data_IF_296025034287
#
_entry.id   IF_296025034287
#
_cell.length_a   1.000
_cell.length_b   1.000
_cell.length_c   1.000
_cell.angle_alpha   90.00
_cell.angle_beta   90.00
_cell.angle_gamma   90.00
#
_symmetry.space_group_name_H-M   'P 1'
#
loop_
_entity.id
_entity.type
_entity.pdbx_description
1 polymer ?
#
# COMPACT_ATOMS: atom_id res chain seq x y z
N UNK A 1 -1.12 -43.61 -2.48
CA UNK A 1 -1.51 -44.26 -0.96
C UNK A 1 0.06 -45.58 -1.03
N UNK A 2 1.31 -44.83 -0.54
CA UNK A 2 2.28 -46.18 -0.74
C UNK A 2 1.73 -47.03 1.08
N UNK A 3 1.32 -48.48 -0.09
CA UNK A 3 1.78 -49.56 0.86
C UNK A 3 2.63 -50.05 1.65
N UNK A 4 2.95 -49.59 2.69
CA UNK A 4 4.04 -49.84 3.25
C UNK A 4 4.07 -51.30 3.70
N UNK A 5 5.11 -51.91 2.95
CA UNK A 5 5.30 -53.38 2.90
C UNK A 5 6.03 -53.75 4.25
N UNK A 6 5.06 -54.63 5.25
CA UNK A 6 5.49 -55.29 6.31
C UNK A 6 6.94 -56.08 6.26
N UNK A 7 7.54 -55.84 7.12
CA UNK A 7 9.18 -56.90 6.80
C UNK A 7 8.93 -58.10 7.72
N UNK A 8 9.09 -58.78 6.99
CA UNK A 8 9.12 -60.05 7.71
C UNK A 8 9.62 -60.14 8.87
N UNK A 9 9.70 -61.19 9.78
CA UNK A 9 10.22 -61.18 11.26
C UNK A 9 11.82 -61.86 11.00
N UNK A 10 12.97 -61.02 11.24
CA UNK A 10 14.31 -61.48 11.35
C UNK A 10 14.40 -62.82 12.13
N UNK A 11 15.39 -63.36 12.14
CA UNK A 11 15.45 -64.99 12.20
C UNK A 11 16.64 -64.38 13.71
N UNK A 12 15.51 -65.29 14.54
CA UNK A 12 16.65 -65.06 16.07
C UNK A 12 18.41 -65.29 16.04
N UNK A 13 19.34 -64.09 16.88
CA UNK A 13 20.54 -64.70 16.76
C UNK A 13 21.61 -65.51 16.96
N UNK A 14 21.16 -66.59 17.75
CA UNK A 14 21.59 -67.53 17.58
C UNK A 14 21.50 -68.18 16.52
N UNK A 15 20.39 -68.73 15.88
CA UNK A 15 20.29 -69.74 14.51
C UNK A 15 21.24 -68.24 12.98
N UNK A 16 21.17 -66.73 13.52
CA UNK A 16 22.21 -66.60 12.33
C UNK A 16 23.18 -66.40 12.70
N UNK A 17 23.75 -66.56 13.90
CA UNK A 17 25.69 -66.53 13.98
C UNK A 17 25.82 -67.87 13.59
N UNK A 18 25.37 -68.75 13.37
CA UNK A 18 25.95 -70.39 12.93
C UNK A 18 25.69 -70.06 12.02
N UNK A 19 25.35 -69.59 11.03
CA UNK A 19 25.17 -69.29 9.51
C UNK A 19 25.97 -68.48 9.14
N UNK A 20 27.06 -67.66 9.89
CA UNK A 20 27.93 -66.63 9.05
C UNK A 20 29.37 -67.19 9.17
N UNK A 21 30.04 -66.92 8.32
CA UNK A 21 31.76 -67.25 8.23
C UNK A 21 31.98 -65.98 7.68
N UNK A 22 33.47 -64.70 7.62
CA UNK A 22 33.92 -65.49 8.44
C UNK A 22 33.69 -64.70 10.24
N UNK A 23 34.05 -65.38 11.52
CA UNK A 23 34.01 -65.31 12.86
C UNK A 23 34.56 -63.39 13.40
N UNK A 24 35.49 -62.94 12.29
CA UNK A 24 35.88 -61.71 12.51
C UNK A 24 34.62 -60.32 12.38
N UNK A 25 33.92 -60.85 11.60
CA UNK A 25 32.67 -59.97 11.01
C UNK A 25 31.18 -60.26 11.69
N UNK A 26 31.46 -60.88 13.00
CA UNK A 26 30.03 -61.28 14.15
C UNK A 26 29.77 -59.97 14.58
N UNK A 27 30.57 -59.26 14.84
CA UNK A 27 30.05 -57.60 15.42
C UNK A 27 29.48 -56.69 14.74
N UNK A 28 30.07 -56.54 13.24
CA UNK A 28 29.11 -55.85 12.18
C UNK A 28 27.91 -56.71 11.63
N UNK A 29 27.56 -57.95 12.15
CA UNK A 29 26.38 -58.91 11.74
C UNK A 29 25.52 -58.69 12.67
N UNK A 30 25.77 -58.47 13.98
CA UNK A 30 25.38 -58.06 15.08
C UNK A 30 24.53 -56.62 14.89
N UNK A 31 25.13 -55.61 14.43
CA UNK A 31 24.74 -54.68 14.52
C UNK A 31 23.62 -54.38 13.12
N UNK A 32 23.84 -55.16 12.07
CA UNK A 32 23.06 -55.45 10.89
C UNK A 32 21.73 -56.13 11.21
N UNK A 33 21.52 -57.15 12.25
CA UNK A 33 20.68 -57.90 12.96
C UNK A 33 19.98 -56.76 13.96
N UNK A 34 20.35 -56.10 14.92
CA UNK A 34 19.67 -55.14 15.53
C UNK A 34 19.04 -54.16 14.66
N UNK A 35 19.56 -53.89 13.59
CA UNK A 35 18.92 -52.72 12.78
C UNK A 35 17.92 -53.39 11.91
N UNK A 36 17.62 -55.05 11.39
CA UNK A 36 16.73 -55.78 11.32
C UNK A 36 15.25 -55.41 12.05
N UNK A 37 15.80 -56.13 13.44
CA UNK A 37 14.85 -56.12 14.49
C UNK A 37 13.89 -55.03 14.41
N UNK A 38 14.52 -53.81 14.55
CA UNK A 38 14.27 -52.47 15.15
C UNK A 38 13.69 -52.04 13.59
N UNK A 39 13.72 -52.46 12.52
CA UNK A 39 13.31 -51.68 11.10
C UNK A 39 12.03 -52.61 11.27
N UNK A 40 12.16 -53.72 11.78
CA UNK A 40 10.68 -54.56 11.97
C UNK A 40 9.89 -54.36 13.16
N UNK A 41 9.98 -54.18 13.86
CA UNK A 41 9.26 -53.04 15.08
C UNK A 41 9.08 -51.95 14.65
N UNK A 42 9.44 -51.03 13.86
CA UNK A 42 9.06 -49.78 13.42
C UNK A 42 7.53 -50.15 12.31
N UNK A 43 8.22 -51.33 11.34
CA UNK A 43 7.16 -51.67 10.24
C UNK A 43 5.70 -52.11 11.02
N UNK A 44 6.07 -52.30 12.12
CA UNK A 44 4.70 -53.09 12.88
C UNK A 44 4.18 -51.65 13.77
N UNK A 45 4.64 -50.87 13.89
CA UNK A 45 4.19 -50.04 14.74
C UNK A 45 3.02 -48.62 14.30
N UNK A 46 1.72 -49.27 14.36
CA UNK A 46 0.64 -48.02 14.39
C UNK A 46 0.79 -46.90 14.51
N UNK A 47 1.74 -46.60 15.39
CA UNK A 47 1.90 -44.81 15.68
C UNK A 47 2.47 -44.38 14.71
N UNK A 48 3.36 -44.82 14.06
CA UNK A 48 3.83 -44.98 12.53
C UNK A 48 2.93 -44.19 11.78
N UNK A 49 2.49 -45.15 11.20
CA UNK A 49 0.61 -44.43 10.22
C UNK A 49 0.10 -43.36 11.00
N UNK A 50 -0.07 -43.48 12.37
CA UNK A 50 -0.89 -42.27 12.54
C UNK A 50 0.16 -41.24 12.60
N UNK A 51 1.42 -40.70 12.64
CA UNK A 51 2.01 -39.75 12.40
C UNK A 51 2.35 -39.38 10.75
N UNK A 52 2.27 -40.15 9.81
CA UNK A 52 1.54 -40.02 8.59
C UNK A 52 0.65 -39.26 8.32
N UNK A 53 -0.22 -39.86 8.42
CA UNK A 53 -1.89 -39.34 8.90
C UNK A 53 -1.35 -37.69 9.30
N UNK A 54 -1.27 -37.82 10.53
CA UNK A 54 -0.84 -36.66 11.30
C UNK A 54 -0.05 -35.63 10.64
N UNK A 55 1.10 -35.69 10.14
CA UNK A 55 1.89 -34.78 9.46
C UNK A 55 0.91 -34.34 8.29
N UNK A 56 0.23 -35.42 7.39
CA UNK A 56 -0.41 -34.88 6.39
C UNK A 56 -1.63 -34.17 6.57
N UNK A 57 -2.22 -33.80 7.59
CA UNK A 57 -3.37 -33.45 8.48
C UNK A 57 -3.12 -32.08 9.09
N UNK A 58 -1.71 -32.23 9.61
CA UNK A 58 -1.11 -30.82 10.08
C UNK A 58 -0.69 -29.64 9.08
N UNK A 59 -0.19 -29.99 8.05
CA UNK A 59 -0.33 -28.66 6.52
C UNK A 59 -1.49 -28.31 6.52
N UNK A 60 -3.02 -29.48 6.16
CA UNK A 60 -3.69 -28.80 5.80
C UNK A 60 -4.49 -28.15 6.69
N UNK A 61 -4.70 -27.86 7.37
CA UNK A 61 -4.84 -27.23 9.17
C UNK A 61 -4.41 -25.93 9.10
N UNK A 62 -3.12 -25.94 8.89
CA UNK A 62 -2.00 -25.20 8.79
C UNK A 62 -2.46 -24.25 7.37
N UNK A 63 -3.04 -24.44 6.04
CA UNK A 63 -3.40 -23.98 5.29
C UNK A 63 -4.74 -23.45 5.07
N UNK A 64 -5.67 -24.16 6.32
CA UNK A 64 -6.72 -23.87 6.55
C UNK A 64 -6.77 -22.34 7.15
N UNK A 65 -5.95 -22.63 8.61
CA UNK A 65 -5.89 -21.24 9.52
C UNK A 65 -5.24 -20.00 8.62
N UNK A 66 -4.08 -20.17 7.80
CA UNK A 66 -3.97 -19.27 6.73
C UNK A 66 -4.30 -18.61 5.91
N UNK A 67 -5.68 -19.51 5.48
CA UNK A 67 -6.91 -18.26 4.63
C UNK A 67 -7.71 -17.84 5.09
N UNK A 68 -7.61 -18.81 7.08
CA UNK A 68 -9.09 -17.91 7.76
C UNK A 68 -8.26 -16.62 8.20
N UNK A 69 -7.30 -16.56 8.60
CA UNK A 69 -6.52 -15.40 8.85
C UNK A 69 -6.24 -14.09 8.20
N UNK A 70 -6.07 -14.48 6.65
CA UNK A 70 -6.00 -13.37 5.79
C UNK A 70 -6.40 -12.28 5.99
N UNK A 71 -7.86 -11.85 6.58
CA UNK A 71 -8.83 -11.00 6.59
C UNK A 71 -8.26 -10.56 7.84
N UNK A 72 -7.60 -10.82 8.68
CA UNK A 72 -7.71 -10.77 10.16
C UNK A 72 -5.90 -9.28 10.26
N UNK A 73 -5.15 -10.18 9.09
CA UNK A 73 -3.98 -9.92 8.40
C UNK A 73 -4.07 -8.35 8.13
N UNK A 74 -5.45 -8.74 7.20
CA UNK A 74 -5.24 -6.87 6.17
C UNK A 74 -5.34 -6.41 7.12
N UNK A 75 -6.88 -6.18 8.47
CA UNK A 75 -7.19 -5.51 8.91
C UNK A 75 -5.89 -4.93 10.08
N UNK A 76 -5.10 -5.62 10.26
CA UNK A 76 -4.08 -5.73 11.08
C UNK A 76 -2.95 -4.64 10.54
N UNK A 77 -2.69 -4.73 9.06
CA UNK A 77 -1.83 -4.05 8.15
C UNK A 77 -2.56 -2.63 7.81
N UNK A 78 -3.54 -2.02 7.61
CA UNK A 78 -4.51 -1.21 7.91
C UNK A 78 -4.57 -0.28 9.35
N UNK A 79 -4.85 -1.28 10.24
CA UNK A 79 -4.57 -0.49 11.47
C UNK A 79 -3.76 0.31 11.82
N UNK A 80 -2.02 -0.75 11.16
CA UNK A 80 -0.80 -0.19 11.67
C UNK A 80 -0.39 1.01 10.29
N UNK A 81 -0.81 1.37 9.68
CA UNK A 81 -1.19 2.34 7.68
C UNK A 81 -1.60 3.44 8.75
N UNK A 82 -2.77 3.06 9.30
CA UNK A 82 -3.44 4.28 10.28
C UNK A 82 -2.92 4.94 11.38
N UNK A 83 -2.31 4.16 12.10
CA UNK A 83 -1.34 4.36 13.09
C UNK A 83 -0.33 5.18 12.40
N UNK A 84 1.03 4.64 11.68
CA UNK A 84 1.53 5.52 10.99
C UNK A 84 1.41 6.99 10.68
N UNK A 85 0.07 7.38 9.50
CA UNK A 85 -0.56 8.68 9.82
C UNK A 85 -0.72 9.36 10.43
N UNK A 86 -1.48 8.96 11.47
CA UNK A 86 -1.86 9.65 12.98
C UNK A 86 -0.57 9.88 14.26
N UNK A 87 0.65 9.14 14.02
CA UNK A 87 1.67 9.85 15.64
C UNK A 87 2.54 10.18 14.55
N UNK A 88 2.65 10.63 13.47
CA UNK A 88 3.81 11.38 12.67
C UNK A 88 2.97 12.57 12.23
N UNK A 89 1.98 12.95 13.08
CA UNK A 89 1.55 14.30 12.58
C UNK A 89 2.71 15.41 13.57
N UNK A 90 3.26 16.52 13.24
CA UNK A 90 3.80 17.75 13.35
C UNK A 90 5.62 16.98 13.61
N UNK A 91 5.57 15.70 13.00
CA UNK A 91 7.17 15.49 12.92
C UNK A 91 7.56 15.65 11.28
N UNK A 92 8.72 16.57 11.03
CA UNK A 92 9.44 16.30 9.76
C UNK A 92 9.68 15.11 9.01
N UNK A 93 9.90 15.18 7.80
CA UNK A 93 9.74 14.25 6.82
C UNK A 93 8.81 13.29 6.92
N UNK A 94 8.45 12.05 6.03
CA UNK A 94 7.72 11.47 5.77
C UNK A 94 7.10 9.90 6.69
N UNK A 95 8.24 10.04 7.74
CA UNK A 95 7.92 9.32 8.31
C UNK A 95 7.01 7.77 7.95
N UNK A 96 7.21 6.94 7.04
CA UNK A 96 6.42 6.41 6.97
C UNK A 96 4.59 6.27 5.75
N UNK A 97 4.71 7.95 6.17
CA UNK A 97 3.10 8.17 5.93
C UNK A 97 3.24 7.91 4.52
N UNK A 98 3.84 8.34 3.38
CA UNK A 98 3.48 8.07 1.78
C UNK A 98 3.30 6.42 1.49
N UNK A 99 4.01 5.45 2.41
CA UNK A 99 3.89 4.08 1.91
C UNK A 99 2.47 3.67 2.65
N UNK A 100 2.32 4.31 4.24
CA UNK A 100 0.38 4.37 4.12
C UNK A 100 -0.47 4.43 4.00
N UNK A 101 0.14 5.56 3.15
CA UNK A 101 -1.40 6.36 2.50
C UNK A 101 -1.52 5.37 0.93
N UNK A 102 -0.47 5.14 0.46
CA UNK A 102 -0.24 4.43 -0.75
C UNK A 102 -1.32 2.56 -0.89
N UNK A 103 -0.70 2.06 0.39
CA UNK A 103 -1.23 1.23 0.80
C UNK A 103 -2.46 0.76 0.96
N UNK A 104 -2.84 2.05 1.87
CA UNK A 104 -4.49 1.98 2.15
C UNK A 104 -5.03 2.07 0.61
N UNK A 105 -4.66 2.98 -0.18
CA UNK A 105 -5.37 3.73 -1.69
C UNK A 105 -5.16 2.63 -2.46
N UNK A 106 -4.51 1.49 -2.23
CA UNK A 106 -4.49 0.16 -3.27
C UNK A 106 -5.03 -0.78 -2.48
N UNK A 107 -5.34 -0.66 -1.28
CA UNK A 107 -6.67 -1.87 -0.96
C UNK A 107 -7.92 -1.03 -1.20
N UNK A 108 -8.30 0.15 -2.06
CA UNK A 108 -9.34 0.70 -1.74
C UNK A 108 -10.15 1.46 -0.43
N UNK A 109 -9.19 1.47 0.35
CA UNK A 109 -9.65 2.22 2.04
C UNK A 109 -10.21 3.76 1.79
N UNK A 110 -10.67 4.01 2.40
CA UNK A 110 -11.16 5.48 2.04
C UNK A 110 -10.58 6.31 2.88
N UNK A 111 -10.00 7.23 2.66
CA UNK A 111 -9.21 8.27 3.00
C UNK A 111 -9.72 9.36 3.87
N UNK A 112 -11.20 9.26 3.92
CA UNK A 112 -12.02 10.40 4.36
C UNK A 112 -11.41 11.06 5.22
N UNK A 113 -11.28 12.34 5.49
CA UNK A 113 -11.17 13.33 6.60
C UNK A 113 -9.42 12.90 7.42
N UNK A 114 -8.49 12.11 6.22
CA UNK A 114 -7.00 11.77 6.88
C UNK A 114 -6.90 13.14 7.42
N UNK A 115 -6.53 13.62 8.42
CA UNK A 115 -4.49 14.77 8.52
C UNK A 115 -3.37 14.28 8.15
N UNK A 116 -3.03 14.99 7.39
CA UNK A 116 -1.89 15.22 7.04
C UNK A 116 -0.90 16.13 6.36
N UNK A 117 -1.47 16.97 7.41
CA UNK A 117 -0.68 18.80 7.56
C UNK A 117 0.47 18.89 7.61
N UNK A 118 1.28 19.61 6.84
CA UNK A 118 2.45 19.77 6.87
C UNK A 118 3.30 18.69 6.85
N UNK A 119 3.07 17.76 6.27
CA UNK A 119 3.83 16.44 5.86
C UNK A 119 4.27 16.78 5.00
N UNK A 120 5.98 15.84 4.73
CA UNK A 120 6.56 15.46 3.24
C UNK A 120 5.40 14.30 2.96
N UNK A 121 5.12 15.10 1.46
CA UNK A 121 4.62 13.48 0.87
C UNK A 121 4.81 13.73 -0.94
N UNK A 122 6.38 14.92 -0.77
CA UNK A 122 6.69 14.29 -2.41
C UNK A 122 6.59 13.35 -2.87
N UNK A 123 5.57 13.32 -4.08
CA UNK A 123 6.20 11.96 -5.41
C UNK A 123 5.21 10.83 -4.46
N UNK A 124 3.97 11.29 -3.80
CA UNK A 124 2.42 10.25 -3.11
C UNK A 124 1.80 9.93 -4.43
N UNK A 125 1.26 8.95 -4.63
CA UNK A 125 -0.10 8.43 -5.70
C UNK A 125 -0.76 7.90 -4.83
N UNK A 126 -2.01 8.98 -5.09
CA UNK A 126 -2.81 8.68 -4.85
C UNK A 126 -3.96 8.62 -5.67
N UNK A 127 -3.79 8.10 -7.00
CA UNK A 127 -4.86 8.05 -7.81
C UNK A 127 -6.13 7.58 -7.53
N UNK A 128 -7.12 8.33 -8.06
CA UNK A 128 -8.26 7.88 -7.54
C UNK A 128 -8.88 7.98 -6.36
N UNK A 129 -8.07 8.02 -5.13
CA UNK A 129 -8.12 8.35 -3.65
C UNK A 129 -9.35 8.89 -3.40
N UNK A 130 -9.88 8.33 -2.71
CA UNK A 130 -11.46 9.10 -1.45
C UNK A 130 -10.72 9.71 -0.40
N UNK A 131 -10.61 10.89 -0.78
CA UNK A 131 -9.75 12.54 0.27
C UNK A 131 -10.78 13.19 0.30
N UNK A 132 -12.23 13.23 0.73
CA UNK A 132 -12.94 13.85 1.19
C UNK A 132 -13.14 14.37 2.39
N UNK A 133 -13.06 15.31 2.75
CA UNK A 133 -12.43 16.38 3.61
C UNK A 133 -11.04 16.06 4.62
N UNK A 134 -10.26 15.87 3.72
CA UNK A 134 -8.95 15.68 3.94
C UNK A 134 -8.23 16.70 4.43
N UNK A 135 -7.28 16.67 5.43
CA UNK A 135 -6.34 17.95 5.65
C UNK A 135 -4.89 17.71 5.54
N UNK A 136 -4.91 18.62 3.80
CA UNK A 136 -3.25 18.58 3.74
C UNK A 136 -2.67 20.11 3.46
N UNK A 137 -3.06 20.56 4.17
CA UNK A 137 -2.96 22.46 4.36
C UNK A 137 -1.10 22.02 4.28
N UNK A 138 -0.70 23.07 4.11
CA UNK A 138 0.70 23.34 4.36
C UNK A 138 2.11 21.93 3.93
N UNK A 139 1.22 20.76 3.52
CA UNK A 139 2.03 19.29 3.20
C UNK A 139 2.70 19.93 1.66
N UNK A 140 4.03 19.09 1.92
CA UNK A 140 4.79 19.11 0.40
C UNK A 140 4.40 18.33 -0.44
N UNK A 141 3.96 18.28 -0.94
CA UNK A 141 3.13 17.66 -2.27
C UNK A 141 3.16 17.76 -3.82
N UNK A 142 4.48 17.75 -3.71
CA UNK A 142 5.53 18.06 -4.83
C UNK A 142 5.24 16.85 -6.26
N UNK A 143 4.96 17.09 -7.47
CA UNK A 143 5.39 15.84 -7.93
C UNK A 143 4.28 14.49 -7.80
N UNK A 144 3.41 14.74 -7.01
CA UNK A 144 2.16 13.79 -6.66
C UNK A 144 1.79 13.61 -7.49
N UNK A 145 0.96 12.40 -7.57
CA UNK A 145 -0.47 12.24 -8.40
C UNK A 145 -1.70 11.42 -7.56
N UNK A 146 -2.59 12.93 -7.56
CA UNK A 146 -3.67 12.61 -7.28
C UNK A 146 -4.95 12.49 -8.54
N UNK A 147 -4.55 12.31 -9.59
CA UNK A 147 -5.57 12.01 -10.81
C UNK A 147 -6.63 11.30 -10.69
N UNK A 148 -7.83 11.89 -10.61
CA UNK A 148 -9.02 10.97 -10.40
C UNK A 148 -9.77 11.27 -8.82
N UNK A 149 -8.33 11.93 -8.21
CA UNK A 149 -8.99 11.55 -6.81
C UNK A 149 -10.31 12.59 -6.10
N UNK A 150 -11.19 12.27 -5.33
CA UNK A 150 -12.17 12.87 -4.49
C UNK A 150 -11.18 13.83 -3.71
N UNK A 151 -11.08 14.92 -3.76
CA UNK A 151 -10.82 16.01 -2.95
C UNK A 151 -12.01 17.36 -2.49
N UNK A 152 -13.14 16.94 -2.47
CA UNK A 152 -14.07 17.68 -2.20
C UNK A 152 -14.51 18.28 -0.72
N UNK A 153 -14.04 19.52 -0.83
CA UNK A 153 -14.34 20.12 0.57
C UNK A 153 -12.76 19.79 1.69
N UNK A 154 -11.79 19.53 0.91
CA UNK A 154 -10.66 19.28 1.37
C UNK A 154 -9.96 20.72 1.33
N UNK A 155 -8.99 20.81 3.08
CA UNK A 155 -7.94 21.81 3.14
C UNK A 155 -6.59 21.31 2.61
N UNK A 156 -6.51 22.34 1.37
CA UNK A 156 -5.31 22.33 1.30
C UNK A 156 -4.54 23.65 0.79
N UNK A 157 -4.82 24.49 1.91
CA UNK A 157 -4.10 25.88 2.00
C UNK A 157 -2.46 25.94 2.29
N UNK A 158 -1.87 26.69 1.67
CA UNK A 158 -0.34 27.11 1.56
C UNK A 158 0.37 25.13 1.25
N UNK A 159 -0.50 24.25 0.35
CA UNK A 159 0.21 23.02 0.58
C UNK A 159 1.05 23.68 -0.89
N UNK A 160 1.81 22.58 -1.23
CA UNK A 160 2.92 23.14 -2.49
C UNK A 160 2.61 21.87 -3.20
N UNK A 161 2.05 21.78 -4.32
CA UNK A 161 1.58 20.91 -5.97
C UNK A 161 2.46 21.27 -6.65
N UNK A 162 3.61 21.95 -6.51
CA UNK A 162 4.43 22.04 -7.70
C UNK A 162 4.56 20.78 -9.16
N UNK A 163 3.69 21.28 -9.81
CA UNK A 163 4.31 19.98 -10.82
C UNK A 163 3.24 18.47 -10.52
N UNK A 164 2.55 18.51 -9.34
CA UNK A 164 1.82 17.78 -8.98
C UNK A 164 0.62 17.33 -9.99
N UNK A 165 -0.20 16.32 -10.19
CA UNK A 165 -0.86 15.25 -11.09
C UNK A 165 -2.25 15.99 -10.69
N UNK A 166 -3.16 16.85 -10.77
CA UNK A 166 -4.50 17.13 -10.42
C UNK A 166 -5.39 16.62 -11.54
N UNK A 167 -4.97 15.92 -12.36
CA UNK A 167 -6.13 15.57 -13.81
C UNK A 167 -7.30 15.03 -13.63
N UNK A 168 -8.81 15.61 -13.53
CA UNK A 168 -9.70 14.52 -13.52
C UNK A 168 -9.97 14.81 -12.28
N UNK A 169 -9.25 15.60 -11.22
CA UNK A 169 -9.87 15.08 -9.70
C UNK A 169 -10.98 16.30 -9.85
N UNK A 170 -11.69 15.67 -8.12
CA UNK A 170 -12.68 16.51 -7.93
C UNK A 170 -12.53 17.53 -6.85
N UNK A 171 -12.35 18.87 -7.40
CA UNK A 171 -11.95 19.55 -6.22
C UNK A 171 -13.03 20.17 -5.39
N UNK A 172 -14.87 19.85 -5.47
CA UNK A 172 -15.64 21.05 -5.22
C UNK A 172 -15.61 21.56 -3.94
N UNK A 173 -15.73 23.00 -3.89
CA UNK A 173 -15.44 23.49 -2.64
C UNK A 173 -14.51 23.10 -1.54
N UNK A 174 -13.54 22.75 -2.39
CA UNK A 174 -11.89 22.40 -2.01
C UNK A 174 -11.19 24.08 -1.31
N UNK A 175 -10.20 24.16 -0.14
CA UNK A 175 -9.25 25.06 -0.20
C UNK A 175 -8.21 25.03 -0.76
N UNK A 176 -7.76 25.72 -1.82
CA UNK A 176 -6.15 26.20 -2.47
C UNK A 176 -5.71 27.26 -1.85
N UNK A 177 -6.01 27.92 -0.96
CA UNK A 177 -5.72 29.43 -0.76
C UNK A 177 -4.16 29.57 -0.12
N UNK A 178 -3.40 30.65 -1.36
CA UNK A 178 -1.93 30.54 -1.36
C UNK A 178 -1.47 29.30 -1.50
N UNK A 179 -1.87 28.22 -2.26
CA UNK A 179 -1.29 26.92 -2.63
C UNK A 179 -0.20 27.13 -3.99
N UNK A 180 1.08 27.03 -3.65
CA UNK A 180 1.98 26.69 -4.79
C UNK A 180 1.60 25.43 -5.51
N UNK A 181 0.60 26.15 -7.07
CA UNK A 181 0.21 24.97 -7.73
C UNK A 181 1.25 24.89 -9.34
N UNK A 182 2.39 25.73 -9.11
CA UNK A 182 3.19 25.91 -10.95
C UNK A 182 3.39 24.61 -11.21
N UNK A 183 3.22 24.85 -12.48
CA UNK A 183 3.07 23.71 -13.39
C UNK A 183 2.38 22.43 -13.25
N UNK A 184 1.67 23.00 -11.89
CA UNK A 184 0.62 21.47 -11.60
C UNK A 184 -0.42 21.42 -13.21
N UNK A 185 -0.97 19.59 -13.25
CA UNK A 185 -1.66 19.35 -14.27
C UNK A 185 -3.35 19.28 -13.51
N UNK A 186 -3.69 20.77 -13.98
CA UNK A 186 -5.49 20.20 -13.46
C UNK A 186 -6.55 20.13 -14.76
N UNK A 187 -6.06 19.38 -15.88
CA UNK A 187 -6.20 19.23 -17.15
C UNK A 187 -8.14 18.18 -16.45
N UNK A 188 -9.35 18.94 -16.55
CA UNK A 188 -10.53 17.85 -16.83
C UNK A 188 -10.89 17.69 -15.49
N UNK A 189 -10.42 18.85 -14.26
CA UNK A 189 -10.61 18.86 -12.94
C UNK A 189 -12.23 19.66 -13.03
N UNK A 190 -12.90 19.02 -11.76
CA UNK A 190 -13.92 19.65 -11.12
C UNK A 190 -13.65 20.73 -10.16
N UNK A 191 -13.76 22.11 -10.67
CA UNK A 191 -13.76 23.26 -9.71
C UNK A 191 -14.50 24.34 -9.30
N UNK A 192 -16.15 23.36 -8.82
CA UNK A 192 -17.24 24.11 -8.55
C UNK A 192 -16.98 24.61 -6.98
N UNK A 193 -16.84 26.01 -6.41
CA UNK A 193 -16.96 26.18 -5.35
C UNK A 193 -15.42 26.43 -4.68
N UNK A 194 -13.96 26.07 -5.79
CA UNK A 194 -12.83 25.56 -5.12
C UNK A 194 -12.43 27.48 -4.77
N UNK A 195 -11.48 27.27 -3.95
CA UNK A 195 -10.91 28.71 -3.19
C UNK A 195 -9.17 28.22 -4.30
N UNK A 196 -8.62 29.52 -4.50
CA UNK A 196 -7.59 29.93 -4.86
C UNK A 196 -7.09 31.34 -5.08
N UNK A 197 -7.26 31.67 -3.81
CA UNK A 197 -7.12 32.87 -3.62
C UNK A 197 -5.34 33.34 -3.10
N UNK A 198 -5.14 33.71 -3.34
CA UNK A 198 -3.22 33.90 -3.68
C UNK A 198 -2.27 32.84 -3.85
N UNK A 199 -3.32 32.14 -4.14
CA UNK A 199 -2.85 31.27 -5.01
C UNK A 199 -1.61 31.76 -6.24
N UNK A 200 -0.62 30.34 -6.45
CA UNK A 200 0.58 30.18 -7.59
C UNK A 200 0.21 29.43 -8.89
N UNK A 201 -0.27 29.76 -9.70
CA UNK A 201 -0.97 29.28 -10.83
C UNK A 201 0.01 28.97 -11.74
N UNK A 202 1.07 29.45 -11.79
CA UNK A 202 1.85 29.90 -12.81
C UNK A 202 2.36 28.55 -13.77
N UNK A 203 2.31 28.83 -15.05
CA UNK A 203 2.42 27.34 -15.79
C UNK A 203 1.25 25.74 -16.00
N UNK A 204 0.28 26.18 -15.23
CA UNK A 204 -0.47 25.38 -14.61
C UNK A 204 -1.49 24.75 -15.85
N UNK A 205 -1.60 23.62 -16.15
CA UNK A 205 -2.38 23.25 -17.32
C UNK A 205 -3.85 23.26 -17.04
N UNK A 206 -4.70 23.91 -17.51
CA UNK A 206 -6.05 24.24 -17.04
C UNK A 206 -7.01 23.59 -18.44
N UNK A 207 -6.31 22.58 -19.28
CA UNK A 207 -6.94 21.70 -20.27
C UNK A 207 -8.74 21.48 -20.11
N UNK A 208 -9.77 22.10 -20.17
CA UNK A 208 -10.99 21.10 -20.07
C UNK A 208 -11.46 21.98 -18.75
N UNK A 209 -11.31 22.48 -17.95
CA UNK A 209 -11.68 23.15 -16.97
C UNK A 209 -13.16 24.31 -17.20
N UNK A 210 -13.96 24.66 -15.52
CA UNK A 210 -15.02 24.72 -15.72
C UNK A 210 -14.98 26.55 -14.47
N UNK A 211 -14.57 27.17 -15.34
CA UNK A 211 -14.10 28.44 -14.21
C UNK A 211 -15.08 29.25 -13.51
N UNK A 212 -15.99 29.18 -14.39
CA UNK A 212 -17.39 30.27 -14.02
C UNK A 212 -17.63 30.07 -12.68
N UNK A 213 -17.61 28.82 -11.71
CA UNK A 213 -18.33 28.65 -10.29
C UNK A 213 -17.09 28.23 -9.39
N UNK A 214 -16.08 29.01 -9.71
CA UNK A 214 -14.78 29.33 -9.01
C UNK A 214 -15.31 30.33 -7.78
N UNK A 215 -14.82 30.07 -6.48
CA UNK A 215 -15.46 30.55 -5.40
C UNK A 215 -14.44 32.06 -5.25
N UNK A 216 -13.48 31.81 -5.13
CA UNK A 216 -12.01 32.93 -5.67
C UNK A 216 -10.91 32.80 -6.19
N UNK A 217 -10.28 33.48 -6.86
CA UNK A 217 -9.18 33.96 -7.35
C UNK A 217 -8.74 35.05 -7.82
N UNK A 218 -8.64 36.00 -6.44
CA UNK A 218 -8.18 36.94 -6.16
C UNK A 218 -6.79 36.87 -5.82
N UNK A 219 -5.78 38.00 -6.26
CA UNK A 219 -4.44 37.22 -6.19
C UNK A 219 -3.90 36.00 -6.64
N UNK A 220 -4.28 35.84 -7.02
CA UNK A 220 -4.01 34.09 -7.59
C UNK A 220 -2.86 34.52 -8.88
N UNK A 221 -1.71 33.87 -8.97
CA UNK A 221 -1.07 34.35 -10.13
C UNK A 221 -0.88 33.46 -10.83
N UNK A 222 -1.26 34.05 -12.49
CA UNK A 222 -1.81 33.20 -13.56
C UNK A 222 -0.97 33.46 -15.08
N UNK A 223 -0.14 33.57 -14.47
CA UNK A 223 0.88 33.84 -15.15
C UNK A 223 1.69 32.38 -15.85
N UNK A 224 1.54 32.37 -17.70
CA UNK A 224 2.17 31.31 -18.41
C UNK A 224 1.22 30.32 -17.89
N UNK A 225 -0.27 30.33 -17.83
CA UNK A 225 -0.98 29.25 -17.69
C UNK A 225 -1.14 28.69 -18.98
N UNK A 226 -1.39 27.10 -19.20
CA UNK A 226 -1.33 26.43 -20.60
C UNK A 226 -2.90 26.27 -20.80
N UNK A 227 -3.47 26.29 -21.59
CA UNK A 227 -4.89 25.12 -22.31
C UNK A 227 -5.71 25.73 -21.86
N UNK A 228 -5.98 27.21 -20.98
CA UNK A 228 -7.16 27.62 -20.12
C UNK A 228 -8.00 27.87 -21.58
N UNK A 229 -9.22 27.22 -20.65
CA UNK A 229 -10.53 27.69 -21.61
C UNK A 229 -10.57 28.94 -22.37
N UNK A 230 -11.04 29.05 -23.51
CA UNK A 230 -10.98 30.93 -23.78
C UNK A 230 -12.03 31.64 -22.92
N UNK A 231 -11.56 32.90 -22.92
CA UNK A 231 -12.00 34.05 -21.65
C UNK A 231 -11.63 33.90 -20.19
N UNK A 232 -10.62 32.88 -19.81
CA UNK A 232 -10.53 32.80 -18.27
C UNK A 232 -9.68 33.47 -18.00
N UNK A 233 -8.65 34.06 -18.53
CA UNK A 233 -7.33 34.81 -17.86
C UNK A 233 -8.12 36.16 -17.91
N UNK A 234 -8.93 36.75 -19.04
CA UNK A 234 -10.16 38.05 -18.70
C UNK A 234 -11.20 38.37 -17.70
N UNK A 235 -11.51 36.91 -17.46
CA UNK A 235 -12.26 36.39 -16.31
C UNK A 235 -11.38 36.62 -14.48
N UNK A 236 -10.62 35.65 -15.32
CA UNK A 236 -9.82 36.03 -13.22
C UNK A 236 -8.98 37.04 -13.26
N UNK A 237 -9.05 37.83 -13.95
CA UNK A 237 -8.28 39.39 -13.83
C UNK A 237 -9.28 40.27 -13.19
N UNK A 238 -10.68 40.01 -14.20
CA UNK A 238 -11.29 40.99 -13.52
C UNK A 238 -12.16 40.98 -12.21
N UNK A 239 -11.61 39.45 -11.44
CA UNK A 239 -12.14 39.05 -10.36
C UNK A 239 -10.73 39.02 -9.83
N UNK A 240 -9.78 39.86 -10.11
CA UNK A 240 -8.51 40.46 -9.01
C UNK A 240 -7.20 39.32 -9.50
N UNK A 241 -7.07 38.38 -10.47
CA UNK A 241 -5.78 37.30 -10.05
C UNK A 241 -5.12 38.56 -11.29
N UNK A 242 -3.70 38.21 -10.77
CA UNK A 242 -2.64 38.86 -11.12
C UNK A 242 -1.51 37.85 -12.23
N UNK A 243 -0.50 38.79 -13.23
CA UNK A 243 0.21 37.95 -13.93
C UNK A 243 1.49 38.77 -13.71
N UNK A 244 2.12 37.61 -12.77
CA UNK A 244 3.97 38.20 -12.91
C UNK A 244 4.16 36.79 -12.89
N UNK A 245 5.46 37.22 -13.99
CA UNK A 245 6.78 36.36 -14.06
C UNK A 245 8.09 35.55 -13.41
N UNK A 246 7.98 37.08 -11.98
CA UNK A 246 9.26 36.63 -11.38
C UNK A 246 8.59 36.10 -10.14
N UNK A 247 8.98 35.31 -9.08
CA UNK A 247 8.88 34.94 -7.58
C UNK A 247 9.10 36.41 -6.90
N UNK A 248 8.02 37.02 -5.91
CA UNK A 248 8.43 37.77 -5.24
C UNK A 248 9.23 38.05 -4.15
#
# INVERSE_FOLDING_TARGET
MLVREKKARPQAWPERRETMRPRWALPFHAIEWLWDWLAYGLSRWAFLEVLEYASSLSVLVAVIFYYAEAGDRKKQKHYQAWQVINTAQGKGGSGGRIEALQELNADREALVGVNASGSFLQGVRLHGANLLRCDLSAADLRMSDFSGANLENAELSSANFREANLKGAMLRDADLAGADLNGADFSQTELSGLNLEDADLRHADLAGIRYEKLKSVKGANIAGVRNAPAGFAQWAIARGAIIRETEP
#
